data_IF_077083397237
#
_entry.id   IF_077083397237
#
_cell.length_a   1.000
_cell.length_b   1.000
_cell.length_c   1.000
_cell.angle_alpha   90.00
_cell.angle_beta   90.00
_cell.angle_gamma   90.00
#
_symmetry.space_group_name_H-M   'P 1'
#
loop_
_entity.id
_entity.type
_entity.pdbx_description
1 polymer ?
#
# COMPACT_ATOMS: atom_id res chain seq x y z
N UNK A 1 -7.41 9.07 54.27
CA UNK A 1 -8.14 9.45 53.38
C UNK A 1 -8.01 8.64 52.48
N UNK A 2 -8.80 7.56 52.16
CA UNK A 2 -9.37 6.14 51.15
C UNK A 2 -9.59 6.90 50.01
N UNK A 3 -8.97 6.88 48.86
CA UNK A 3 -9.60 7.40 47.78
C UNK A 3 -10.15 6.55 46.98
N UNK A 4 -11.28 6.43 47.19
CA UNK A 4 -12.79 5.76 46.19
C UNK A 4 -12.28 5.86 44.89
N UNK A 5 -11.69 4.39 44.18
CA UNK A 5 -11.92 4.10 42.41
C UNK A 5 -13.00 3.94 42.20
N UNK A 6 -13.89 5.05 41.69
CA UNK A 6 -15.17 4.75 41.10
C UNK A 6 -14.81 4.27 39.54
N UNK A 7 -14.81 3.08 39.61
CA UNK A 7 -14.88 2.19 38.28
C UNK A 7 -16.57 2.19 37.88
N UNK A 8 -16.23 3.14 36.42
CA UNK A 8 -17.31 3.36 35.97
C UNK A 8 -17.72 2.06 35.08
N UNK A 9 -19.20 1.58 34.76
CA UNK A 9 -19.61 0.34 34.33
C UNK A 9 -18.97 0.16 32.44
N UNK A 10 -18.33 -0.50 32.09
CA UNK A 10 -17.97 -0.29 30.63
C UNK A 10 -19.41 -0.62 29.59
N UNK A 11 -20.06 0.25 29.14
CA UNK A 11 -20.92 -0.07 28.38
C UNK A 11 -20.96 -1.39 27.19
N UNK A 12 -22.13 -1.83 27.53
CA UNK A 12 -22.53 -2.78 26.40
C UNK A 12 -22.02 -2.27 24.98
N UNK A 13 -21.03 -3.20 23.80
CA UNK A 13 -20.34 -2.61 23.09
C UNK A 13 -21.76 -2.92 21.73
N UNK A 14 -21.48 -2.17 21.12
CA UNK A 14 -22.47 -2.17 20.21
C UNK A 14 -21.89 -2.96 19.05
N UNK A 15 -22.90 -3.70 18.24
CA UNK A 15 -22.10 -4.79 17.13
C UNK A 15 -21.35 -4.29 16.22
N UNK A 16 -20.08 -4.92 16.52
CA UNK A 16 -18.80 -4.28 15.02
C UNK A 16 -19.44 -4.73 13.92
N UNK A 17 -20.09 -3.36 13.04
CA UNK A 17 -19.89 -3.15 11.79
C UNK A 17 -19.75 -4.26 11.30
N UNK A 18 -19.63 -5.26 10.68
CA UNK A 18 -19.01 -6.36 9.66
C UNK A 18 -18.02 -5.50 8.97
N UNK A 19 -16.50 -6.13 8.69
CA UNK A 19 -15.55 -5.72 8.30
C UNK A 19 -15.83 -5.73 6.86
N UNK A 20 -15.58 -4.27 6.29
CA UNK A 20 -15.97 -3.75 4.57
C UNK A 20 -14.52 -4.94 4.30
N UNK A 21 -15.62 -5.80 3.38
CA UNK A 21 -14.51 -6.32 2.21
C UNK A 21 -12.83 -5.85 2.05
N UNK A 22 -11.91 -5.94 1.77
CA UNK A 22 -10.62 -5.49 1.71
C UNK A 22 -10.79 -4.87 -0.07
N UNK A 23 -11.16 -3.60 0.22
CA UNK A 23 -11.16 -2.43 -0.85
C UNK A 23 -10.46 -2.59 -1.90
N UNK A 24 -11.17 -3.30 -2.85
CA UNK A 24 -10.57 -3.40 -4.13
C UNK A 24 -10.87 -1.83 -4.04
N UNK A 25 -9.10 -1.60 -4.47
CA UNK A 25 -8.97 0.07 -4.70
C UNK A 25 -9.99 -0.20 -5.95
N UNK A 26 -11.08 0.73 -5.42
CA UNK A 26 -11.66 1.54 -6.25
C UNK A 26 -10.51 2.15 -7.38
N UNK A 27 -10.15 1.87 -8.24
CA UNK A 27 -9.82 2.76 -9.86
C UNK A 27 -10.47 4.13 -9.20
N UNK A 28 -10.51 4.99 -8.84
CA UNK A 28 -11.20 6.25 -9.07
C UNK A 28 -11.44 6.62 -10.55
N UNK A 29 -12.29 6.16 -10.48
CA UNK A 29 -12.63 5.67 -12.47
C UNK A 29 -12.66 7.09 -13.18
N UNK A 30 -11.55 7.36 -13.83
CA UNK A 30 -12.15 8.55 -14.39
C UNK A 30 -13.44 9.32 -14.67
N UNK A 31 -14.31 8.27 -14.67
CA UNK A 31 -15.69 8.71 -14.48
C UNK A 31 -16.08 9.32 -13.04
N UNK A 32 -15.57 9.00 -11.74
CA UNK A 32 -15.73 9.48 -10.66
C UNK A 32 -14.90 10.70 -10.38
N UNK A 33 -14.13 11.26 -11.33
CA UNK A 33 -13.47 12.48 -11.60
C UNK A 33 -14.80 13.71 -11.15
N UNK A 34 -14.58 14.73 -10.70
CA UNK A 34 -14.79 16.14 -10.64
C UNK A 34 -15.03 16.76 -12.18
N UNK A 35 -14.55 17.24 -12.74
CA UNK A 35 -14.44 17.00 -13.95
C UNK A 35 -15.82 16.64 -15.24
N UNK A 36 -15.88 14.90 -14.70
CA UNK A 36 -16.78 14.14 -15.32
C UNK A 36 -18.06 14.27 -15.14
N UNK A 37 -18.17 14.50 -13.92
CA UNK A 37 -19.58 15.38 -13.70
C UNK A 37 -19.82 16.93 -13.73
N UNK A 38 -18.85 17.28 -14.16
CA UNK A 38 -19.03 18.74 -14.73
C UNK A 38 -19.35 18.96 -16.06
N UNK A 39 -18.32 18.36 -17.40
CA UNK A 39 -18.97 17.74 -18.50
C UNK A 39 -19.98 17.08 -18.58
N UNK A 40 -20.59 16.12 -17.97
CA UNK A 40 -21.65 15.60 -18.49
C UNK A 40 -22.49 16.41 -18.12
N UNK A 41 -22.51 17.15 -17.31
CA UNK A 41 -23.80 18.73 -16.84
C UNK A 41 -23.85 19.56 -17.81
N UNK A 42 -22.51 19.75 -18.88
CA UNK A 42 -22.62 21.08 -19.76
C UNK A 42 -23.23 20.75 -20.95
N UNK A 43 -23.53 19.11 -21.19
CA UNK A 43 -24.30 18.39 -22.20
C UNK A 43 -25.48 19.19 -21.75
N UNK A 44 -26.45 19.73 -21.03
CA UNK A 44 -27.57 20.23 -20.96
C UNK A 44 -27.18 21.70 -21.25
N UNK A 45 -26.71 22.32 -21.42
CA UNK A 45 -26.22 24.13 -21.14
C UNK A 45 -27.32 24.62 -22.25
N UNK A 46 -27.71 25.83 -21.84
CA UNK A 46 -28.78 26.11 -22.57
C UNK A 46 -27.87 26.91 -23.87
N UNK A 47 -26.68 27.54 -23.84
CA UNK A 47 -25.85 27.52 -25.07
C UNK A 47 -25.42 26.14 -25.68
N UNK A 48 -25.93 25.92 -27.46
CA UNK A 48 -26.18 25.30 -28.02
C UNK A 48 -24.34 24.94 -28.09
N UNK A 49 -23.81 25.93 -28.53
CA UNK A 49 -22.30 25.43 -28.68
C UNK A 49 -21.65 24.93 -27.78
N UNK A 50 -21.77 25.40 -26.64
CA UNK A 50 -21.47 24.89 -25.58
C UNK A 50 -21.88 23.00 -25.09
N UNK A 51 -22.99 22.97 -25.74
CA UNK A 51 -23.75 21.86 -25.29
C UNK A 51 -22.99 20.87 -26.34
N UNK A 52 -22.76 21.20 -27.34
CA UNK A 52 -22.22 20.42 -28.50
C UNK A 52 -20.99 19.66 -28.35
N UNK A 53 -20.09 20.84 -27.97
CA UNK A 53 -18.70 20.67 -27.53
C UNK A 53 -18.41 20.09 -26.41
N UNK A 54 -19.60 19.40 -25.37
CA UNK A 54 -19.62 19.21 -23.81
C UNK A 54 -19.83 17.73 -24.37
N UNK A 55 -20.72 17.51 -25.19
CA UNK A 55 -21.20 16.04 -26.09
C UNK A 55 -20.17 15.21 -26.23
N UNK A 56 -19.34 16.05 -27.90
CA UNK A 56 -18.21 15.62 -27.76
C UNK A 56 -16.91 15.15 -27.00
N UNK A 57 -16.81 16.40 -26.68
CA UNK A 57 -15.85 15.87 -25.00
C UNK A 57 -16.18 14.76 -24.36
N UNK A 58 -17.26 14.32 -23.81
CA UNK A 58 -17.98 13.56 -23.19
C UNK A 58 -17.85 11.88 -24.01
N UNK A 59 -17.93 12.01 -25.28
CA UNK A 59 -17.65 11.01 -25.67
C UNK A 59 -16.51 10.08 -25.90
N UNK A 60 -15.64 11.33 -26.34
CA UNK A 60 -13.87 11.08 -26.48
C UNK A 60 -13.61 10.88 -24.86
N UNK A 61 -14.04 11.14 -23.70
CA UNK A 61 -13.68 10.78 -22.84
C UNK A 61 -14.44 9.18 -22.34
N UNK A 62 -15.34 9.15 -22.71
CA UNK A 62 -15.81 7.36 -22.48
C UNK A 62 -15.23 6.47 -23.65
N UNK A 63 -14.86 6.81 -24.76
CA UNK A 63 -14.49 6.51 -25.73
C UNK A 63 -12.45 5.93 -24.91
N UNK A 64 -12.26 6.89 -24.24
CA UNK A 64 -10.42 6.69 -24.19
C UNK A 64 -10.62 5.98 -22.43
N UNK A 65 -11.63 5.50 -21.86
CA UNK A 65 -11.48 5.12 -20.85
C UNK A 65 -11.80 3.69 -21.53
N UNK A 66 -12.83 3.37 -22.04
CA UNK A 66 -13.27 1.98 -22.42
C UNK A 66 -11.65 1.10 -23.15
N UNK A 67 -10.86 2.44 -23.95
CA UNK A 67 -9.68 2.31 -24.86
C UNK A 67 -8.80 1.47 -23.45
N UNK A 68 -8.30 1.64 -22.60
CA UNK A 68 -7.71 2.09 -21.29
C UNK A 68 -8.05 0.72 -20.01
N UNK A 69 -9.38 0.46 -20.71
CA UNK A 69 -9.86 -0.53 -18.88
C UNK A 69 -9.03 -1.51 -18.97
N UNK A 70 -8.38 -2.21 -19.78
CA UNK A 70 -7.30 -3.33 -19.53
C UNK A 70 -6.05 -3.05 -19.50
N UNK A 71 -5.70 -1.40 -19.29
CA UNK A 71 -4.46 -1.17 -19.39
C UNK A 71 -4.17 -2.23 -17.27
N UNK A 72 -2.90 -2.42 -16.87
CA UNK A 72 -2.61 -3.04 -15.90
C UNK A 72 -2.67 -1.95 -14.74
N UNK A 73 -2.98 -1.80 -13.57
CA UNK A 73 -2.86 -0.58 -12.64
C UNK A 73 -1.31 -0.59 -12.27
N UNK A 74 -0.51 0.68 -13.27
CA UNK A 74 0.98 0.82 -12.84
C UNK A 74 0.41 1.28 -10.87
N UNK A 75 1.84 0.26 -10.54
CA UNK A 75 2.50 0.43 -9.15
C UNK A 75 2.88 1.89 -9.18
N UNK A 76 2.56 2.70 -9.16
CA UNK A 76 3.37 4.36 -8.93
C UNK A 76 3.89 4.18 -7.70
N UNK A 77 4.93 4.82 -8.07
CA UNK A 77 6.29 4.69 -7.13
C UNK A 77 6.07 5.54 -5.86
N UNK A 78 6.30 5.45 -4.52
CA UNK A 78 5.59 6.43 -3.51
C UNK A 78 6.45 8.14 -3.84
N UNK A 79 5.91 8.84 -3.38
CA UNK A 79 7.19 10.12 -2.90
C UNK A 79 8.55 9.80 -2.22
N UNK A 80 9.40 10.20 -2.53
CA UNK A 80 10.74 10.11 -2.63
C UNK A 80 10.99 10.25 -1.03
N UNK A 81 10.85 10.78 0.11
CA UNK A 81 10.60 10.66 1.15
C UNK A 81 9.97 9.26 1.87
N UNK A 82 9.17 8.70 1.23
CA UNK A 82 8.39 7.62 1.60
C UNK A 82 9.26 6.42 0.78
N UNK A 83 9.67 6.10 -0.24
CA UNK A 83 10.73 5.35 -0.63
C UNK A 83 11.77 5.64 0.27
N UNK A 84 11.73 6.64 0.32
CA UNK A 84 13.34 6.47 1.61
C UNK A 84 13.08 5.65 2.90
N UNK A 85 12.08 6.01 3.57
CA UNK A 85 11.79 5.42 4.48
C UNK A 85 11.81 3.25 4.38
N UNK A 86 10.59 2.90 3.19
CA UNK A 86 10.87 2.00 2.73
C UNK A 86 11.99 1.33 2.74
N UNK A 87 13.01 1.47 1.79
CA UNK A 87 14.51 1.52 1.55
C UNK A 87 15.10 0.93 2.65
N UNK A 88 15.23 2.02 3.82
CA UNK A 88 15.13 1.76 5.41
C UNK A 88 14.60 0.57 5.75
N UNK A 89 13.54 0.03 5.61
CA UNK A 89 12.86 -0.74 6.26
C UNK A 89 13.44 -2.29 5.63
N UNK A 90 13.72 -2.25 3.95
CA UNK A 90 14.10 -3.53 3.37
C UNK A 90 16.02 -3.42 4.01
N UNK A 91 16.56 -2.42 4.07
CA UNK A 91 17.84 -2.61 4.87
C UNK A 91 18.29 -3.40 5.42
N UNK A 92 17.27 -3.06 7.04
CA UNK A 92 17.27 -3.87 8.18
C UNK A 92 16.39 -5.12 8.09
N UNK A 93 15.09 -5.28 7.22
CA UNK A 93 15.48 -6.68 7.19
C UNK A 93 15.83 -7.54 6.69
N UNK A 94 16.77 -7.16 5.07
CA UNK A 94 17.96 -7.92 4.63
C UNK A 94 19.36 -8.06 6.10
N UNK A 95 19.49 -7.18 6.64
CA UNK A 95 19.90 -7.50 7.90
C UNK A 95 19.85 -8.29 8.64
N UNK A 96 18.64 -8.34 9.21
CA UNK A 96 17.78 -9.46 10.06
C UNK A 96 17.45 -10.60 9.46
N UNK A 97 17.58 -11.02 8.15
CA UNK A 97 17.73 -12.59 7.64
C UNK A 97 18.76 -12.54 7.22
N UNK A 98 20.08 -12.17 7.53
CA UNK A 98 21.39 -12.81 6.87
C UNK A 98 21.61 -12.71 5.77
N UNK A 99 20.57 -11.89 4.87
CA UNK A 99 20.64 -12.14 3.47
C UNK A 99 22.34 -11.46 2.88
N UNK A 100 22.91 -11.99 1.98
CA UNK A 100 24.20 -11.51 1.05
C UNK A 100 23.63 -10.31 0.50
N UNK A 101 23.83 -9.02 0.23
CA UNK A 101 23.84 -8.22 -0.35
C UNK A 101 23.74 -8.04 -1.75
N UNK A 102 23.25 -8.79 -2.69
CA UNK A 102 23.57 -9.11 -3.90
C UNK A 102 24.02 -7.64 -4.91
N UNK A 103 24.90 -7.47 -4.79
CA UNK A 103 24.92 -6.00 -5.70
C UNK A 103 24.66 -6.65 -6.90
N UNK A 104 23.84 -6.39 -7.79
CA UNK A 104 23.37 -6.45 -9.17
C UNK A 104 24.37 -5.27 -9.70
N UNK A 105 24.85 -5.74 -10.67
CA UNK A 105 25.51 -4.35 -11.11
C UNK A 105 25.20 -4.64 -12.60
N UNK A 106 23.88 -3.98 -13.21
CA UNK A 106 23.74 -4.15 -14.40
C UNK A 106 24.45 -3.69 -15.31
N UNK A 107 25.18 -3.74 -16.22
CA UNK A 107 26.41 -3.83 -16.88
C UNK A 107 26.36 -2.44 -17.85
N UNK A 108 24.91 -1.69 -17.99
CA UNK A 108 24.26 -0.19 -18.33
C UNK A 108 24.98 0.64 -17.98
N UNK A 109 25.86 1.31 -17.58
CA UNK A 109 26.51 2.59 -17.02
C UNK A 109 25.23 3.41 -17.06
N UNK A 110 24.11 3.64 -16.28
CA UNK A 110 23.58 4.14 -15.53
C UNK A 110 24.06 4.61 -13.78
N UNK A 111 24.02 5.60 -13.66
CA UNK A 111 24.52 5.62 -11.97
C UNK A 111 23.02 5.25 -10.82
N UNK A 112 22.92 4.08 -10.72
CA UNK A 112 22.07 3.07 -9.77
C UNK A 112 22.55 2.93 -8.97
N UNK A 113 22.67 4.06 -7.43
CA UNK A 113 22.78 3.87 -6.56
C UNK A 113 22.78 2.55 -5.51
N UNK A 114 23.85 1.96 -5.43
CA UNK A 114 23.68 0.35 -4.89
C UNK A 114 22.23 -0.25 -3.77
N UNK A 115 21.59 -0.59 -5.07
CA UNK A 115 20.43 -1.27 -4.41
C UNK A 115 20.68 -2.75 -3.54
N UNK A 116 20.34 -1.97 -2.46
CA UNK A 116 20.56 -3.43 -1.11
C UNK A 116 19.15 -3.67 -1.23
N UNK A 117 18.43 -4.74 -2.39
CA UNK A 117 16.88 -4.98 -2.21
C UNK A 117 17.13 -6.47 -2.40
N UNK A 118 16.75 -7.32 -1.75
CA UNK A 118 16.75 -8.98 -1.78
C UNK A 118 15.22 -9.32 -2.06
N UNK A 119 14.70 -9.83 -2.92
CA UNK A 119 13.05 -10.06 -2.96
C UNK A 119 12.31 -10.11 -1.65
N UNK A 120 13.14 -11.20 -1.03
CA UNK A 120 12.37 -11.93 -0.21
C UNK A 120 11.85 -10.64 1.33
N UNK A 121 12.94 -9.60 1.11
CA UNK A 121 13.17 -8.36 2.26
C UNK A 121 12.14 -7.36 1.81
N UNK A 122 12.03 -7.03 0.39
CA UNK A 122 10.90 -5.97 -0.33
C UNK A 122 9.39 -7.08 -0.32
N UNK A 123 9.63 -8.57 -0.54
CA UNK A 123 8.14 -9.05 -0.18
C UNK A 123 7.50 -8.88 1.20
N UNK A 124 8.20 -8.75 2.45
CA UNK A 124 8.41 -8.59 3.97
C UNK A 124 7.59 -7.23 3.82
N UNK A 125 8.72 -6.09 3.43
CA UNK A 125 8.06 -5.10 3.82
C UNK A 125 6.97 -4.58 2.32
N UNK A 126 6.88 -4.95 1.65
CA UNK A 126 5.66 -4.79 0.61
C UNK A 126 4.47 -4.99 1.35
N UNK A 127 4.41 -6.47 2.19
CA UNK A 127 3.07 -6.90 2.69
C UNK A 127 2.68 -5.79 3.91
N UNK A 128 3.86 -6.01 4.48
CA UNK A 128 3.94 -5.03 5.69
C UNK A 128 3.37 -3.53 5.56
N UNK A 129 3.41 -3.13 4.43
CA UNK A 129 2.82 -1.68 3.81
C UNK A 129 1.74 -1.54 3.46
N UNK A 130 1.24 -2.76 2.71
CA UNK A 130 -0.09 -3.03 2.03
C UNK A 130 -1.17 -3.19 2.88
N UNK A 131 -0.55 -3.92 4.41
CA UNK A 131 -1.71 -4.34 5.34
C UNK A 131 -1.65 -2.41 6.53
N UNK A 132 -0.90 -1.90 6.16
CA UNK A 132 -0.60 -0.69 6.54
C UNK A 132 -1.21 0.54 6.16
N UNK A 133 -2.50 0.13 5.16
CA UNK A 133 -3.38 0.70 4.17
C UNK A 133 -2.08 1.60 3.58
N UNK A 134 -0.91 1.62 3.06
CA UNK A 134 0.04 1.80 1.91
C UNK A 134 0.61 3.48 2.57
N UNK A 135 0.95 3.13 3.86
CA UNK A 135 0.98 4.65 4.44
C UNK A 135 2.67 4.18 5.52
N UNK A 136 3.45 5.29 5.76
CA UNK A 136 4.26 5.03 6.78
C UNK A 136 3.73 5.38 7.99
N UNK A 137 2.81 4.95 8.34
CA UNK A 137 2.15 5.40 9.59
C UNK A 137 2.74 4.29 11.27
N UNK A 138 2.06 5.36 12.19
CA UNK A 138 2.48 4.02 13.21
C UNK A 138 2.64 2.88 12.99
N UNK A 139 1.43 2.58 12.83
CA UNK A 139 1.52 0.92 12.92
C UNK A 139 2.31 0.47 11.68
N UNK A 140 2.35 0.76 10.72
CA UNK A 140 3.62 0.29 9.85
C UNK A 140 4.97 0.52 10.43
N UNK A 141 5.10 1.56 11.01
CA UNK A 141 7.08 1.53 11.96
C UNK A 141 6.82 0.40 13.12
N UNK A 142 5.70 0.17 13.88
CA UNK A 142 5.83 -0.80 14.97
C UNK A 142 5.70 -1.91 14.41
N UNK A 143 5.29 -2.45 13.05
CA UNK A 143 5.27 -3.96 12.55
C UNK A 143 6.59 -4.36 12.00
N UNK A 144 7.19 -3.12 11.06
CA UNK A 144 8.12 -3.48 10.71
C UNK A 144 10.02 -3.70 12.02
N UNK A 145 9.56 -2.66 12.93
CA UNK A 145 10.57 -2.87 13.93
C UNK A 145 10.02 -4.29 14.80
N UNK A 146 8.79 -4.72 14.37
CA UNK A 146 8.26 -6.40 15.45
C UNK A 146 8.87 -7.83 14.63
N UNK A 147 8.85 -7.42 12.95
CA UNK A 147 9.15 -8.26 12.29
C UNK A 147 10.86 -8.50 12.56
N UNK A 148 11.68 -7.08 12.06
CA UNK A 148 12.72 -7.02 12.86
C UNK A 148 13.21 -7.81 13.84
N UNK A 149 12.57 -7.54 15.00
CA UNK A 149 13.16 -8.27 15.89
C UNK A 149 13.09 -9.55 16.27
N UNK A 150 11.96 -10.21 16.01
CA UNK A 150 11.42 -11.48 15.49
C UNK A 150 12.65 -12.34 14.64
N UNK A 151 12.84 -11.56 13.60
CA UNK A 151 13.78 -12.33 12.58
C UNK A 151 15.31 -12.65 13.28
N UNK A 152 15.78 -11.31 14.01
CA UNK A 152 16.80 -11.22 14.57
C UNK A 152 16.85 -12.15 15.81
N UNK A 153 15.97 -12.21 16.25
CA UNK A 153 16.05 -13.07 17.65
C UNK A 153 15.52 -14.88 17.47
N UNK A 154 14.84 -14.86 16.59
CA UNK A 154 13.79 -16.34 16.46
C UNK A 154 14.44 -16.91 15.36
N UNK A 155 15.78 -18.00 15.29
CA UNK A 155 16.58 -18.43 14.48
C UNK A 155 15.94 -19.09 13.40
N UNK A 156 14.77 -20.02 14.03
CA UNK A 156 13.94 -21.50 13.67
C UNK A 156 12.81 -20.45 12.87
N UNK A 157 12.22 -19.44 13.13
CA UNK A 157 11.23 -18.46 12.21
C UNK A 157 12.06 -17.98 11.23
N UNK A 158 13.42 -16.94 11.10
CA UNK A 158 14.14 -17.10 10.26
C UNK A 158 14.17 -17.86 8.78
N UNK A 159 14.62 -19.45 9.54
CA UNK A 159 15.19 -20.44 8.47
C UNK A 159 13.97 -20.77 8.31
N UNK A 160 12.37 -20.84 8.52
CA UNK A 160 11.18 -21.21 8.16
C UNK A 160 10.77 -19.82 6.77
N UNK A 161 10.96 -18.94 7.39
CA UNK A 161 10.73 -17.61 6.18
C UNK A 161 11.97 -17.28 5.16
N UNK A 162 13.05 -18.03 4.97
CA UNK A 162 13.96 -18.29 3.87
C UNK A 162 13.62 -19.34 3.38
N UNK A 163 13.19 -20.65 3.91
CA UNK A 163 13.01 -22.12 3.05
C UNK A 163 11.71 -21.93 2.49
N UNK A 164 10.78 -21.01 2.82
CA UNK A 164 9.44 -20.65 2.29
C UNK A 164 8.29 -21.95 2.97
N UNK A 165 9.23 -22.39 3.99
CA UNK A 165 7.99 -22.90 5.08
C UNK A 165 7.02 -22.24 5.49
N UNK A 166 7.70 -20.77 6.41
CA UNK A 166 6.41 -20.12 6.86
C UNK A 166 6.38 -18.85 5.33
N UNK A 167 5.29 -19.09 5.06
CA UNK A 167 4.65 -18.10 4.17
C UNK A 167 5.09 -16.57 3.96
N UNK A 168 5.53 -15.73 3.40
CA UNK A 168 5.76 -14.42 3.87
C UNK A 168 3.94 -13.36 3.88
N UNK A 169 2.87 -14.08 3.62
CA UNK A 169 1.66 -13.34 3.90
C UNK A 169 1.00 -13.61 5.70
N UNK A 170 1.64 -14.54 5.60
CA UNK A 170 1.35 -14.94 7.36
C UNK A 170 1.90 -15.08 8.10
N UNK A 171 3.27 -14.89 7.78
CA UNK A 171 4.30 -14.10 8.66
C UNK A 171 4.00 -13.07 9.18
N UNK A 172 3.57 -12.03 7.91
CA UNK A 172 3.07 -10.57 8.37
C UNK A 172 1.95 -10.35 9.16
N UNK A 173 1.27 -10.91 8.40
CA UNK A 173 0.15 -10.97 9.23
C UNK A 173 -0.35 -11.46 10.78
N UNK A 174 0.69 -12.40 10.96
CA UNK A 174 0.94 -12.49 12.51
C UNK A 174 1.35 -11.30 13.62
N UNK A 175 1.99 -10.57 13.11
CA UNK A 175 2.70 -9.27 13.98
C UNK A 175 1.73 -8.09 13.84
N UNK A 176 0.23 -8.12 13.06
CA UNK A 176 -0.21 -7.23 13.35
C UNK A 176 -1.15 -6.88 14.61
N UNK A 177 -0.95 -6.08 15.04
CA UNK A 177 -1.86 -5.53 16.14
C UNK A 177 -2.81 -4.93 15.89
#
# INVERSE_FOLDING_TARGET
MERFVVRRTRSPQSPRRARAEPRAYRQATLESLKASHTVNGMRKHSDPDVAGLAKDVYTEWRASIKHHSNRPSIEVRSDPKTEAFRKNARKLLCEALDLEVVFIFTSTGSCSQGQIDHPLAENIEREAFHLSSRLISAPYRRMVRALVFSLKHRPETRAEVKTGTLTVPAFVQSHKK
#
